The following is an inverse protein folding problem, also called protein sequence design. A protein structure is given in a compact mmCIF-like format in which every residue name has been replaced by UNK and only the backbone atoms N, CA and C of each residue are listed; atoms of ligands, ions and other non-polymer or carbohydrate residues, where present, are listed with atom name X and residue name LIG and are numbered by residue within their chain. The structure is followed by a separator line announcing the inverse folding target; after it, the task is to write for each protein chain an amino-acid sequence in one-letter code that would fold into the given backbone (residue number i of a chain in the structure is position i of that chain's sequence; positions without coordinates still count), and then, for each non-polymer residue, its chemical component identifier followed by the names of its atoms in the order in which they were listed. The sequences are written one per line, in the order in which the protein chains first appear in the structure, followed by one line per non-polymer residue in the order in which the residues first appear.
data_IF_082464083212
#
_entry.id   IF_082464083212
#
_cell.length_a   1.000
_cell.length_b   1.000
_cell.length_c   1.000
_cell.angle_alpha   90.00
_cell.angle_beta   90.00
_cell.angle_gamma   90.00
#
_symmetry.space_group_name_H-M   'P 1'
#
loop_
_entity.id
_entity.type
_entity.pdbx_description
1 polymer ?
#
# COMPACT_ATOMS: atom_id res chain seq x y z
N UNK A 1 -8.91 9.70 -2.64
CA UNK A 1 -8.36 8.96 -3.92
C UNK A 1 -7.60 7.90 -4.94
N UNK A 2 -6.50 7.74 -3.73
CA UNK A 2 -5.36 6.72 -4.19
C UNK A 2 -5.86 5.56 -4.42
N UNK A 3 -6.46 5.01 -2.85
CA UNK A 3 -7.21 3.82 -2.75
C UNK A 3 -8.21 3.69 -4.16
N UNK A 4 -8.96 4.18 -3.86
CA UNK A 4 -9.83 4.02 -5.42
C UNK A 4 -9.04 3.83 -6.76
N UNK A 5 -8.35 4.23 -7.12
CA UNK A 5 -6.38 3.53 -7.98
C UNK A 5 -6.61 2.34 -7.87
N UNK A 6 -6.25 1.46 -6.47
CA UNK A 6 -6.00 0.36 -6.71
C UNK A 6 -7.28 -0.50 -6.32
N UNK A 7 -8.38 -0.09 -5.95
CA UNK A 7 -9.72 -0.87 -6.34
C UNK A 7 -9.61 -1.12 -8.01
N UNK A 8 -9.71 0.34 -8.51
CA UNK A 8 -10.42 0.15 -10.31
C UNK A 8 -9.22 -0.72 -10.99
N UNK A 9 -7.95 -0.75 -10.56
CA UNK A 9 -6.97 -1.55 -10.82
C UNK A 9 -6.84 -3.15 -10.38
N UNK A 10 -7.17 -3.70 -10.00
CA UNK A 10 -8.41 -4.80 -8.88
C UNK A 10 -9.29 -5.22 -10.02
N UNK A 11 -10.19 -3.86 -10.01
CA UNK A 11 -11.35 -4.40 -11.02
C UNK A 11 -10.71 -4.93 -12.71
N UNK A 12 -10.21 -4.09 -13.37
CA UNK A 12 -9.17 -4.21 -14.33
C UNK A 12 -8.91 -5.67 -14.64
N UNK A 13 -7.85 -5.96 -13.55
CA UNK A 13 -7.52 -7.27 -13.54
C UNK A 13 -8.48 -8.39 -13.39
N UNK A 14 -9.72 -8.86 -13.04
CA UNK A 14 -10.41 -9.21 -12.84
C UNK A 14 -11.42 -9.58 -14.17
N UNK A 15 -11.94 -8.07 -14.59
CA UNK A 15 -12.74 -8.08 -15.59
C UNK A 15 -12.08 -8.25 -17.12
N UNK A 16 -10.81 -8.59 -17.11
CA UNK A 16 -10.27 -8.26 -17.82
C UNK A 16 -9.05 -9.65 -18.26
N UNK A 17 -8.84 -10.39 -17.59
CA UNK A 17 -8.53 -11.37 -17.36
C UNK A 17 -8.71 -12.61 -18.45
N UNK A 18 -9.97 -12.62 -19.18
CA UNK A 18 -9.85 -13.72 -20.07
C UNK A 18 -9.95 -13.10 -21.42
N UNK A 19 -9.49 -11.82 -21.56
CA UNK A 19 -8.43 -10.92 -22.62
C UNK A 19 -7.46 -10.94 -22.90
N UNK A 20 -6.61 -11.34 -21.56
CA UNK A 20 -4.93 -11.56 -21.15
C UNK A 20 -4.67 -10.52 -20.83
N UNK A 21 -5.15 -9.12 -20.15
CA UNK A 21 -5.02 -7.96 -20.05
C UNK A 21 -4.42 -7.98 -18.38
N UNK A 22 -3.58 -7.22 -18.20
CA UNK A 22 -3.05 -7.13 -17.06
C UNK A 22 -2.81 -5.95 -15.81
N UNK A 23 -3.34 -6.22 -15.23
CA UNK A 23 -3.34 -4.65 -14.46
C UNK A 23 -2.78 -4.91 -13.04
N UNK A 24 -2.02 -3.79 -12.76
CA UNK A 24 -1.32 -4.05 -11.45
C UNK A 24 -1.37 -1.96 -10.97
N UNK A 25 -0.92 -2.28 -9.58
CA UNK A 25 -0.47 -1.00 -8.90
C UNK A 25 0.78 -0.59 -8.39
N UNK A 26 1.55 0.34 -8.94
CA UNK A 26 2.68 1.15 -7.90
C UNK A 26 1.99 2.17 -6.75
N UNK A 27 2.78 2.00 -5.18
CA UNK A 27 2.55 2.76 -4.45
C UNK A 27 3.94 3.44 -4.66
N UNK A 28 4.52 4.43 -5.42
CA UNK A 28 6.21 4.87 -5.35
C UNK A 28 6.40 5.40 -4.20
N UNK A 29 7.44 5.51 -3.58
CA UNK A 29 8.05 6.63 -2.94
C UNK A 29 9.12 7.14 -4.46
N UNK A 30 9.05 8.42 -4.32
CA UNK A 30 10.03 9.34 -5.11
C UNK A 30 9.82 10.35 -4.53
N UNK A 31 11.43 10.99 -5.13
CA UNK A 31 11.12 12.86 -5.13
C UNK A 31 10.80 13.30 -6.31
N UNK A 32 10.09 14.18 -6.55
CA UNK A 32 9.96 14.95 -7.37
C UNK A 32 9.67 16.34 -7.39
N UNK A 33 9.48 17.53 -8.12
CA UNK A 33 8.96 18.82 -8.01
C UNK A 33 7.95 19.01 -7.08
N UNK A 34 7.34 18.04 -7.06
CA UNK A 34 5.60 17.52 -6.97
C UNK A 34 5.77 17.80 -4.61
N UNK A 35 6.92 16.50 -4.65
CA UNK A 35 7.02 16.28 -3.41
C UNK A 35 8.14 17.68 -2.92
N UNK A 36 9.01 18.07 -3.49
CA UNK A 36 9.62 18.96 -3.28
C UNK A 36 9.23 20.60 -2.34
N UNK A 37 8.11 20.72 -2.37
CA UNK A 37 7.61 21.74 -1.50
C UNK A 37 7.09 21.34 -0.36
N UNK A 38 7.18 20.46 0.04
CA UNK A 38 7.37 19.99 1.70
C UNK A 38 8.09 21.35 2.19
N UNK A 39 7.98 21.65 3.73
CA UNK A 39 8.62 22.84 4.27
C UNK A 39 9.47 21.84 5.00
N UNK A 40 10.72 21.99 5.18
CA UNK A 40 11.91 21.90 6.00
C UNK A 40 12.65 23.10 7.10
N UNK A 41 11.68 23.77 8.05
CA UNK A 41 12.21 24.18 8.93
C UNK A 41 13.02 24.02 9.89
N UNK A 42 13.17 22.85 10.05
CA UNK A 42 14.26 22.34 11.41
C UNK A 42 15.76 20.95 10.73
N UNK A 43 16.48 21.55 11.14
CA UNK A 43 17.86 20.54 10.61
C UNK A 43 17.36 19.40 10.74
N UNK A 44 16.62 18.74 11.71
CA UNK A 44 15.97 17.34 11.39
C UNK A 44 15.26 17.29 10.28
N UNK A 45 14.47 17.88 10.48
CA UNK A 45 13.40 17.78 8.65
C UNK A 45 14.34 17.78 7.51
N UNK A 46 15.70 18.82 7.24
CA UNK A 46 16.04 19.09 6.15
C UNK A 46 17.11 18.09 6.25
N UNK A 47 17.67 17.44 7.06
CA UNK A 47 18.36 15.76 7.07
C UNK A 47 17.23 14.75 6.52
N UNK A 48 16.24 14.86 6.58
CA UNK A 48 14.79 14.17 6.54
C UNK A 48 14.51 14.58 4.70
N UNK A 49 14.11 15.54 4.40
CA UNK A 49 14.46 15.43 2.87
C UNK A 49 15.69 15.16 2.15
N UNK A 50 16.73 15.33 2.65
CA UNK A 50 18.09 15.10 1.72
C UNK A 50 17.91 13.70 1.75
N UNK A 51 18.06 12.99 2.73
CA UNK A 51 17.69 11.78 2.64
C UNK A 51 16.25 11.27 1.23
N UNK A 52 15.26 11.86 1.67
CA UNK A 52 14.40 11.16 0.36
C UNK A 52 14.61 11.84 -0.91
N UNK A 53 15.48 13.22 -1.32
CA UNK A 53 16.04 13.45 -2.56
C UNK A 53 16.52 12.10 -3.10
N UNK A 54 17.26 11.57 -2.68
CA UNK A 54 17.82 10.12 -3.26
C UNK A 54 17.42 9.02 -3.92
N UNK A 55 15.32 9.33 -3.06
CA UNK A 55 14.86 7.96 -3.77
C UNK A 55 14.16 8.95 -5.01
N UNK A 56 15.08 8.92 -6.39
CA UNK A 56 14.77 9.58 -7.50
C UNK A 56 13.78 8.74 -8.50
N UNK A 57 13.08 9.17 -9.16
CA UNK A 57 11.58 8.67 -9.99
C UNK A 57 12.52 7.33 -10.87
N UNK A 58 13.94 7.22 -11.41
CA UNK A 58 14.46 6.43 -12.15
C UNK A 58 14.39 5.36 -11.30
N UNK A 59 14.63 5.07 -9.86
CA UNK A 59 14.62 3.59 -9.15
C UNK A 59 13.12 2.96 -9.82
N UNK A 60 12.07 3.59 -9.56
CA UNK A 60 10.55 2.95 -10.18
C UNK A 60 10.95 2.48 -11.58
N UNK A 61 11.49 3.06 -12.40
CA UNK A 61 11.53 3.09 -14.01
C UNK A 61 12.04 1.76 -14.23
N UNK A 62 12.27 0.84 -13.50
CA UNK A 62 13.15 -0.75 -14.12
C UNK A 62 11.45 -1.56 -13.42
N UNK A 63 10.87 -0.89 -12.36
CA UNK A 63 9.60 -2.24 -12.36
C UNK A 63 8.41 -1.74 -13.59
N UNK A 64 8.18 -0.64 -13.77
CA UNK A 64 7.64 -0.21 -14.38
C UNK A 64 8.01 -0.59 -15.89
N UNK A 65 9.08 -0.82 -16.48
CA UNK A 65 8.98 -0.99 -17.37
C UNK A 65 9.29 -3.01 -17.51
N UNK A 66 9.43 -3.52 -16.66
CA UNK A 66 8.95 -4.81 -16.23
C UNK A 66 7.60 -5.45 -16.49
N UNK A 67 6.66 -4.50 -15.80
CA UNK A 67 5.15 -4.95 -15.67
C UNK A 67 4.43 -4.22 -17.19
N UNK A 68 5.43 -3.52 -17.73
CA UNK A 68 4.60 -3.19 -19.60
C UNK A 68 5.63 -4.05 -20.34
N UNK A 69 6.51 -5.21 -19.82
CA UNK A 69 7.09 -6.14 -21.11
C UNK A 69 5.98 -7.68 -21.10
N UNK A 70 6.31 -8.20 -21.69
CA UNK A 70 5.85 -10.03 -22.25
C UNK A 70 6.82 -10.64 -21.11
N UNK A 71 7.64 -9.87 -19.95
CA UNK A 71 8.34 -11.01 -18.97
C UNK A 71 7.45 -10.94 -17.71
N UNK A 72 6.15 -10.08 -17.56
CA UNK A 72 5.57 -10.04 -16.26
C UNK A 72 4.22 -11.02 -16.98
N UNK A 73 4.05 -12.21 -17.92
CA UNK A 73 2.66 -12.19 -18.46
C UNK A 73 1.99 -12.80 -17.65
N UNK A 74 2.80 -13.45 -16.13
CA UNK A 74 2.17 -14.06 -15.18
C UNK A 74 1.44 -13.31 -13.72
N UNK A 75 2.44 -11.61 -14.04
CA UNK A 75 2.03 -10.89 -13.33
C UNK A 75 0.84 -9.88 -13.41
N UNK A 76 -0.47 -10.42 -12.45
CA UNK A 76 -1.99 -9.01 -12.45
C UNK A 76 -2.38 -9.41 -11.33
N UNK A 77 -2.73 -8.17 -11.02
CA UNK A 77 -3.75 -7.89 -9.71
C UNK A 77 -2.82 -7.53 -8.51
N UNK A 78 -1.79 -6.64 -8.62
CA UNK A 78 -0.75 -6.84 -7.88
C UNK A 78 -0.80 -5.23 -7.28
N UNK A 79 -0.32 -5.22 -6.12
CA UNK A 79 -0.15 -3.64 -5.20
C UNK A 79 1.68 -3.85 -5.02
N UNK A 80 2.68 -2.81 -5.76
CA UNK A 80 3.93 -3.10 -5.34
C UNK A 80 4.22 -1.72 -4.74
N UNK A 81 5.05 -1.58 -4.09
CA UNK A 81 5.98 -0.23 -4.06
C UNK A 81 7.33 -0.27 -4.24
N UNK A 82 7.95 0.74 -4.31
CA UNK A 82 9.65 0.90 -4.36
C UNK A 82 10.38 2.12 -3.67
N UNK A 83 10.90 1.53 -2.92
CA UNK A 83 11.92 2.37 -1.88
C UNK A 83 13.20 2.20 -2.14
N UNK A 84 14.24 3.34 -3.39
CA UNK A 84 15.05 3.16 -3.89
C UNK A 84 15.47 1.77 -4.27
N UNK A 85 16.25 0.41 -3.82
CA UNK A 85 16.35 -0.47 -4.14
C UNK A 85 15.27 -1.81 -3.79
N UNK A 86 14.83 -1.30 -2.56
CA UNK A 86 13.77 -2.15 -2.35
C UNK A 86 12.40 -2.33 -3.17
N UNK A 87 11.80 -2.78 -3.67
CA UNK A 87 10.40 -3.62 -3.94
C UNK A 87 9.93 -4.52 -2.94
N UNK A 88 8.12 -3.86 -2.34
CA UNK A 88 7.68 -4.35 -2.07
C UNK A 88 6.29 -4.90 -2.04
N UNK A 89 5.74 -5.90 -2.31
CA UNK A 89 4.66 -6.40 -2.11
C UNK A 89 3.24 -6.29 -1.57
N UNK A 90 2.41 -5.17 -0.97
CA UNK A 90 1.22 -4.95 -0.61
C UNK A 90 0.62 -5.91 -0.42
N UNK A 91 0.00 -7.08 0.57
CA UNK A 91 -1.30 -7.32 0.69
C UNK A 91 -2.39 -6.86 -0.18
N UNK A 92 -3.30 -7.17 0.22
CA UNK A 92 -4.63 -7.04 -0.21
C UNK A 92 -5.56 -7.08 1.00
N UNK A 93 -6.63 -6.11 1.53
CA UNK A 93 -7.27 -6.50 2.33
C UNK A 93 -7.86 -7.91 2.40
N UNK A 94 -7.93 -8.60 3.50
CA UNK A 94 -8.20 -10.29 3.80
C UNK A 94 -9.24 -9.81 5.23
N UNK A 95 -10.23 -10.75 5.10
CA UNK A 95 -10.62 -11.37 6.41
C UNK A 95 -9.86 -11.62 7.77
N UNK A 96 -9.51 -10.85 8.79
CA UNK A 96 -8.63 -11.23 9.76
C UNK A 96 -9.11 -11.58 10.94
N UNK A 97 -10.54 -11.58 11.13
CA UNK A 97 -10.98 -12.32 11.90
C UNK A 97 -12.78 -12.35 11.95
N UNK A 98 -13.38 -13.66 11.99
CA UNK A 98 -14.59 -14.03 12.32
C UNK A 98 -15.00 -13.94 13.29
N UNK A 99 -16.48 -13.90 13.77
CA UNK A 99 -17.38 -14.28 14.86
C UNK A 99 -18.70 -14.57 14.48
N UNK A 100 -19.17 -16.06 15.36
CA UNK A 100 -20.58 -16.24 14.78
C UNK A 100 -21.52 -16.15 15.61
N UNK A 101 -22.87 -15.71 15.85
CA UNK A 101 -23.87 -15.48 16.85
C UNK A 101 -24.90 -16.24 16.35
N UNK A 102 -25.67 -17.27 16.87
CA UNK A 102 -26.37 -18.02 16.13
C UNK A 102 -27.69 -17.38 16.13
N UNK A 103 -27.61 -16.75 17.49
CA UNK A 103 -29.25 -15.69 17.83
C UNK A 103 -29.27 -14.87 16.64
N UNK A 104 -28.37 -14.07 16.30
CA UNK A 104 -27.94 -12.91 15.17
C UNK A 104 -27.20 -12.24 16.32
N UNK A 105 -27.01 -10.88 15.56
CA UNK A 105 -26.78 -9.78 16.71
C UNK A 105 -27.34 -8.85 16.53
N UNK A 106 -27.42 -8.23 17.82
CA UNK A 106 -28.19 -6.99 18.38
C UNK A 106 -26.71 -5.97 18.84
N UNK A 107 -27.05 -4.41 18.63
CA UNK A 107 -25.78 -3.36 19.16
C UNK A 107 -25.30 -3.40 20.08
N UNK A 108 -26.21 -4.05 21.30
CA UNK A 108 -25.86 -4.42 22.43
C UNK A 108 -24.41 -5.24 22.42
N UNK A 109 -24.95 -6.83 21.94
CA UNK A 109 -24.49 -7.86 21.63
C UNK A 109 -22.65 -7.13 21.20
N UNK A 110 -22.62 -6.76 19.68
CA UNK A 110 -21.51 -5.97 19.14
C UNK A 110 -20.58 -5.44 19.65
N UNK A 111 -21.21 -4.45 20.92
CA UNK A 111 -20.51 -2.96 22.16
C UNK A 111 -19.80 -4.52 23.10
N UNK A 112 -20.67 -5.36 23.28
CA UNK A 112 -20.33 -5.95 24.86
C UNK A 112 -19.35 -6.99 24.70
N UNK A 113 -19.76 -7.79 23.11
CA UNK A 113 -19.13 -9.06 22.96
C UNK A 113 -17.61 -8.95 21.82
N UNK A 114 -18.69 -8.69 20.42
CA UNK A 114 -17.82 -8.55 19.36
C UNK A 114 -16.53 -7.44 19.13
N UNK A 115 -17.10 -6.43 19.97
CA UNK A 115 -15.98 -5.37 19.41
C UNK A 115 -14.36 -5.81 20.47
N UNK A 116 -14.84 -5.90 21.82
CA UNK A 116 -13.51 -6.76 22.64
C UNK A 116 -13.07 -7.39 22.21
N UNK A 117 -13.70 -9.03 21.53
CA UNK A 117 -12.87 -9.80 20.63
C UNK A 117 -12.21 -9.63 19.62
N UNK A 118 -12.63 -8.67 19.09
CA UNK A 118 -12.06 -8.19 18.10
C UNK A 118 -10.49 -7.08 18.30
N UNK A 119 -10.52 -5.94 19.23
CA UNK A 119 -9.89 -5.00 19.50
C UNK A 119 -8.00 -5.32 19.06
N UNK A 120 -7.99 -7.02 19.48
CA UNK A 120 -6.64 -7.36 19.56
C UNK A 120 -6.09 -6.87 18.45
N UNK A 121 -6.41 -7.75 17.75
CA UNK A 121 -6.64 -7.45 16.12
C UNK A 121 -6.92 -6.10 15.60
N UNK A 122 -7.07 -5.26 16.03
CA UNK A 122 -7.08 -3.73 15.12
C UNK A 122 -6.12 -3.28 14.86
N UNK A 123 -6.22 -2.48 13.15
CA UNK A 123 -5.06 -1.66 13.28
C UNK A 123 -5.13 -0.65 14.39
N UNK A 124 -3.80 -0.13 14.39
CA UNK A 124 -3.73 1.12 15.37
C UNK A 124 -4.30 2.23 14.41
N UNK A 125 -4.45 3.19 15.28
CA UNK A 125 -5.40 4.36 15.03
C UNK A 125 -4.61 5.32 14.41
N UNK A 126 -3.22 5.22 14.97
CA UNK A 126 -2.11 6.23 14.49
C UNK A 126 -1.10 5.61 13.83
N UNK A 127 -1.22 4.71 12.84
CA UNK A 127 -0.43 4.09 12.19
C UNK A 127 -0.33 4.69 11.04
N UNK A 128 1.33 4.71 11.07
CA UNK A 128 1.98 5.79 9.96
C UNK A 128 2.94 4.74 8.98
N UNK A 129 3.18 5.50 7.97
CA UNK A 129 4.73 4.84 7.22
C UNK A 129 5.88 4.18 8.17
N UNK A 130 6.11 5.17 8.80
CA UNK A 130 7.41 5.03 9.79
C UNK A 130 7.15 3.76 10.90
N UNK A 131 5.96 3.47 11.06
CA UNK A 131 5.57 2.30 12.20
C UNK A 131 5.57 1.11 11.43
N UNK A 132 5.36 0.98 9.96
CA UNK A 132 5.60 -0.08 8.75
C UNK A 132 6.69 -0.10 8.13
N UNK A 133 7.22 1.04 8.49
CA UNK A 133 9.09 0.91 7.49
C UNK A 133 9.87 1.37 8.89
N UNK A 134 10.05 0.65 9.84
CA UNK A 134 11.53 1.36 10.71
C UNK A 134 12.44 1.52 10.51
N UNK A 135 13.08 1.75 9.03
CA UNK A 135 14.02 1.28 8.47
C UNK A 135 14.67 2.19 7.22
N UNK A 136 15.72 2.78 6.75
CA UNK A 136 16.33 3.58 6.00
C UNK A 136 16.26 2.58 4.54
N UNK A 137 15.52 2.83 3.56
CA UNK A 137 15.61 1.99 2.24
C UNK A 137 16.87 1.76 1.69
N UNK A 138 17.42 1.01 1.36
CA UNK A 138 19.10 1.12 0.42
C UNK A 138 19.07 0.85 -0.90
#
# INVERSE_FOLDING_TARGET
AKLGLVAMSQSIALDMARWGVRSNCIAPFAWSRMTASIPAETPEQKQRVERMQTMGADKIAALVAYLASDLSSDVTNQVFSVRKNEILLFSKPRPVRSMVKLEGWTPAAIAEELIPAFKPAFARADEVSAHVFPYDPV
#
